data_IF_961102384475
#
_entry.id   IF_961102384475
#
_cell.length_a   1.000
_cell.length_b   1.000
_cell.length_c   1.000
_cell.angle_alpha   90.00
_cell.angle_beta   90.00
_cell.angle_gamma   90.00
#
_symmetry.space_group_name_H-M   'P 1'
#
loop_
_entity.id
_entity.type
_entity.pdbx_description
1 polymer ?
#
# COMPACT_ATOMS: atom_id res chain seq x y z
N UNK A 1 19.50 -7.89 10.51
CA UNK A 1 18.50 -7.91 9.48
C UNK A 1 16.74 -7.72 9.85
N UNK A 2 16.22 -6.76 9.81
CA UNK A 2 14.98 -6.37 10.36
C UNK A 2 13.79 -6.77 9.07
N UNK A 3 12.43 -7.37 9.69
CA UNK A 3 11.85 -8.05 8.56
C UNK A 3 10.48 -7.39 8.63
N UNK A 4 9.80 -6.90 8.02
CA UNK A 4 8.11 -6.26 7.71
C UNK A 4 7.42 -6.67 6.88
N UNK A 5 5.84 -7.04 7.06
CA UNK A 5 5.39 -8.23 6.53
C UNK A 5 5.28 -9.36 6.59
N UNK A 6 5.06 -10.42 6.20
CA UNK A 6 5.01 -11.41 6.47
C UNK A 6 3.77 -12.51 5.28
N UNK A 7 4.09 -13.72 5.43
CA UNK A 7 2.96 -14.71 5.09
C UNK A 7 1.46 -14.13 5.82
N UNK A 8 0.36 -14.05 5.22
CA UNK A 8 -1.33 -14.11 5.53
C UNK A 8 -0.99 -12.30 5.89
N UNK A 9 -0.11 -11.60 5.39
CA UNK A 9 -0.12 -9.82 5.55
C UNK A 9 0.10 -9.22 4.55
N UNK A 10 0.97 -9.56 3.86
CA UNK A 10 1.63 -8.85 3.04
C UNK A 10 1.91 -10.06 1.58
N UNK A 11 1.28 -10.70 1.53
CA UNK A 11 1.13 -11.82 0.24
C UNK A 11 1.42 -11.28 -1.15
N UNK A 12 2.77 -11.79 -1.54
CA UNK A 12 3.49 -10.98 -3.23
C UNK A 12 3.24 -9.46 -3.01
N UNK A 13 3.88 -8.68 -2.43
CA UNK A 13 4.15 -7.73 -2.53
C UNK A 13 4.37 -7.19 -3.77
N UNK A 14 3.88 -6.20 -4.09
CA UNK A 14 4.16 -5.16 -5.56
C UNK A 14 5.33 -4.01 -5.57
N UNK A 15 4.90 -3.23 -4.45
CA UNK A 15 6.08 -1.91 -3.81
C UNK A 15 5.84 -1.80 -2.39
N UNK A 16 6.53 -0.54 -2.09
CA UNK A 16 6.72 -0.34 -0.92
C UNK A 16 7.14 1.16 -0.74
N UNK A 17 6.91 2.08 -0.17
CA UNK A 17 7.00 3.11 0.28
C UNK A 17 7.03 3.87 1.48
N UNK A 18 8.05 4.86 2.21
CA UNK A 18 7.81 5.20 3.26
C UNK A 18 6.76 7.08 3.11
N UNK A 19 5.73 7.40 4.10
CA UNK A 19 5.44 8.28 4.17
C UNK A 19 6.10 9.21 5.26
N UNK A 20 5.79 10.88 4.75
CA UNK A 20 6.25 12.12 5.66
C UNK A 20 6.21 11.48 7.45
N UNK A 21 5.25 10.46 7.70
CA UNK A 21 5.12 9.89 9.08
C UNK A 21 6.03 9.17 9.42
N UNK A 22 6.93 8.25 8.31
CA UNK A 22 7.73 7.67 8.44
C UNK A 22 7.19 6.50 8.26
N UNK A 23 5.86 6.15 8.09
CA UNK A 23 5.23 5.03 8.28
C UNK A 23 5.77 4.19 6.97
N UNK A 24 5.66 3.19 6.98
CA UNK A 24 6.36 1.88 5.79
C UNK A 24 4.65 1.39 5.41
N UNK A 25 4.64 1.94 4.20
CA UNK A 25 3.04 1.27 3.00
C UNK A 25 3.98 -0.25 2.59
N UNK A 26 3.12 -0.95 2.65
CA UNK A 26 3.29 -2.28 1.52
C UNK A 26 1.87 -2.37 0.64
N UNK A 27 2.38 -2.14 -0.33
CA UNK A 27 1.65 -2.42 -1.83
C UNK A 27 1.44 -4.26 -2.22
N UNK A 28 0.35 -5.16 -1.94
CA UNK A 28 0.30 -6.53 -2.72
C UNK A 28 -1.18 -6.05 -3.68
N UNK A 29 -0.94 -7.80 -4.32
CA UNK A 29 -2.16 -7.62 -5.22
C UNK A 29 -2.58 -8.96 -5.31
N UNK A 30 -2.47 -10.09 -4.35
CA UNK A 30 -2.65 -11.38 -4.22
C UNK A 30 -4.06 -11.57 -4.26
N UNK A 31 -4.82 -10.87 -4.53
CA UNK A 31 -6.36 -10.85 -4.88
C UNK A 31 -7.18 -9.66 -5.38
N UNK A 32 -7.69 -8.61 -4.04
CA UNK A 32 -7.71 -7.30 -4.24
C UNK A 32 -6.26 -6.80 -4.01
N UNK A 33 -6.20 -5.48 -4.12
CA UNK A 33 -5.34 -4.82 -4.00
C UNK A 33 -5.39 -3.83 -2.57
N UNK A 34 -4.24 -4.56 -1.86
CA UNK A 34 -4.36 -4.31 -0.45
C UNK A 34 -3.02 -3.45 -0.37
N UNK A 35 -3.46 -2.58 1.01
CA UNK A 35 -2.33 -1.29 1.46
C UNK A 35 -2.46 -1.91 2.87
N UNK A 36 -0.76 -2.39 3.25
CA UNK A 36 -0.57 -2.56 5.00
C UNK A 36 0.19 -1.75 5.07
N UNK A 37 0.25 -1.32 6.06
CA UNK A 37 0.94 0.44 7.04
C UNK A 37 1.38 -0.38 8.28
N UNK A 38 2.88 -0.05 8.26
CA UNK A 38 3.66 -0.54 9.37
C UNK A 38 4.31 0.86 10.16
N UNK A 39 4.95 0.52 11.53
CA UNK A 39 5.93 1.63 12.07
C UNK A 39 7.54 1.05 11.90
N UNK A 40 7.70 2.28 11.99
CA UNK A 40 9.39 1.93 12.18
C UNK A 40 9.65 0.77 12.81
N UNK A 41 9.25 -0.26 13.28
CA UNK A 41 9.56 -1.43 14.23
C UNK A 41 9.23 -2.83 13.45
N UNK A 42 8.25 -2.46 12.54
CA UNK A 42 7.46 -3.78 11.77
C UNK A 42 5.95 -3.92 12.45
N UNK A 43 5.51 -3.40 13.25
CA UNK A 43 4.39 -3.34 14.26
C UNK A 43 3.26 -2.82 12.83
N UNK A 44 2.12 -3.72 12.73
CA UNK A 44 1.15 -3.21 11.78
C UNK A 44 0.34 -2.27 12.40
N UNK A 45 0.09 -1.14 11.79
CA UNK A 45 -0.66 0.08 12.26
C UNK A 45 -2.16 0.03 11.54
N UNK A 46 -2.22 -0.60 10.41
CA UNK A 46 -3.43 -0.62 9.55
C UNK A 46 -3.27 -1.37 8.37
N UNK A 47 -4.39 -2.06 7.86
CA UNK A 47 -4.90 -2.83 6.77
C UNK A 47 -5.84 -2.42 5.55
N UNK A 48 -5.53 -2.11 4.42
CA UNK A 48 -7.10 -1.68 3.85
C UNK A 48 -7.13 -2.49 2.52
N UNK A 49 -8.10 -2.98 1.96
CA UNK A 49 -8.44 -3.49 1.13
C UNK A 49 -9.30 -3.17 0.01
N UNK A 50 -8.67 -3.12 -1.44
CA UNK A 50 -9.53 -2.27 -2.13
C UNK A 50 -11.17 -3.07 -2.76
N UNK A 51 -12.50 -2.33 -2.79
CA UNK A 51 -13.33 -3.36 -3.44
C UNK A 51 -13.54 -3.94 -4.49
N UNK A 52 -12.36 -3.59 -5.39
CA UNK A 52 -11.96 -4.15 -7.09
C UNK A 52 -11.15 -5.01 -6.74
N UNK A 53 -10.80 -6.03 -7.32
CA UNK A 53 -9.31 -6.39 -8.43
C UNK A 53 -9.00 -5.46 -9.07
N UNK A 54 -7.35 -5.87 -9.30
CA UNK A 54 -6.89 -5.48 -10.59
C UNK A 54 -5.96 -6.26 -11.10
N UNK A 55 -5.92 -5.52 -12.69
CA UNK A 55 -5.10 -6.52 -13.38
C UNK A 55 -3.30 -6.98 -12.81
N UNK A 56 -2.69 -7.30 -13.38
CA UNK A 56 -1.18 -7.07 -12.82
C UNK A 56 -0.74 -6.18 -12.11
N UNK A 57 -0.14 -5.79 -11.16
CA UNK A 57 0.04 -4.19 -10.88
C UNK A 57 1.75 -4.42 -11.01
N UNK A 58 2.21 -3.42 -11.46
CA UNK A 58 4.08 -3.22 -11.34
C UNK A 58 4.62 -2.24 -10.37
N UNK A 59 3.71 -1.39 -10.28
CA UNK A 59 4.73 -0.23 -9.05
C UNK A 59 3.77 0.85 -8.16
N UNK A 60 3.63 1.50 -7.57
CA UNK A 60 3.34 2.13 -6.70
C UNK A 60 4.46 3.33 -5.98
N UNK A 61 3.64 4.89 -6.39
CA UNK A 61 3.87 5.98 -5.72
C UNK A 61 3.49 6.39 -4.18
N UNK A 62 3.92 6.58 -4.03
CA UNK A 62 2.85 7.88 -2.52
C UNK A 62 3.17 9.43 -3.17
N UNK A 63 1.52 10.00 -2.63
CA UNK A 63 1.21 11.69 -2.85
C UNK A 63 1.37 11.68 -0.90
N UNK A 64 1.87 12.76 -1.14
CA UNK A 64 1.96 13.67 -0.08
C UNK A 64 0.55 13.78 0.63
N UNK A 65 -0.28 13.54 -0.06
CA UNK A 65 -1.73 13.98 0.48
C UNK A 65 -2.38 12.92 1.08
N UNK A 66 -1.82 11.56 1.17
CA UNK A 66 -2.17 10.60 1.92
C UNK A 66 -3.05 9.57 0.91
N UNK A 67 -2.45 9.32 -0.40
CA UNK A 67 -2.72 8.69 -1.68
C UNK A 67 -1.26 8.20 -1.98
N UNK A 68 -1.81 7.02 -2.88
CA UNK A 68 -0.63 5.91 -3.60
C UNK A 68 -1.05 6.25 -4.81
N UNK A 69 -0.54 6.51 -6.30
CA UNK A 69 -0.71 6.28 -7.34
C UNK A 69 -0.08 4.41 -7.95
N UNK A 70 -1.12 3.97 -8.21
CA UNK A 70 -1.01 2.09 -8.86
C UNK A 70 -0.82 2.29 -10.00
N UNK A 71 0.32 1.45 -10.62
CA UNK A 71 1.05 1.17 -11.75
C UNK A 71 0.22 -0.04 -12.33
N UNK A 72 -0.73 -0.39 -13.54
CA UNK A 72 -1.47 -1.36 -14.10
C UNK A 72 -1.34 -2.23 -15.15
N UNK A 73 -1.13 -3.32 -15.80
CA UNK A 73 -1.20 -4.18 -17.10
C UNK A 73 -2.51 -3.64 -17.76
N UNK A 74 -3.96 -3.05 -16.88
CA UNK A 74 -4.57 -2.61 -18.16
C UNK A 74 -4.24 -1.37 -18.25
N UNK A 75 -3.32 -1.09 -18.40
CA UNK A 75 -2.63 0.01 -19.40
C UNK A 75 -3.47 1.52 -18.44
N UNK A 76 -3.68 1.49 -17.15
CA UNK A 76 -4.22 2.35 -16.29
C UNK A 76 -3.44 2.82 -15.50
N UNK A 77 -3.30 3.68 -14.54
CA UNK A 77 -3.19 4.30 -13.19
C UNK A 77 -4.45 4.63 -12.33
N UNK A 78 -4.06 4.02 -10.96
CA UNK A 78 -5.48 4.05 -10.07
C UNK A 78 -4.50 5.24 -9.20
N UNK A 79 -5.90 6.21 -8.75
CA UNK A 79 -5.57 6.63 -7.46
C UNK A 79 -5.99 6.37 -5.91
N UNK A 80 -5.42 5.56 -5.13
CA UNK A 80 -5.92 4.96 -3.60
C UNK A 80 -6.11 5.92 -2.80
N UNK A 81 -6.76 6.97 -2.00
CA UNK A 81 -6.59 7.57 -0.60
C UNK A 81 -6.14 6.65 0.74
N UNK A 82 -5.45 6.38 1.43
CA UNK A 82 -4.91 5.26 2.33
C UNK A 82 -5.12 6.35 3.57
N UNK A 83 -4.69 7.33 3.88
CA UNK A 83 -4.92 7.71 5.16
C UNK A 83 -6.19 9.24 5.19
N UNK A 84 -7.15 8.90 6.21
CA UNK A 84 -8.00 9.98 6.24
C UNK A 84 -7.77 11.36 6.25
N UNK A 85 -8.12 12.64 5.67
CA UNK A 85 -7.67 14.01 6.00
C UNK A 85 -8.44 13.80 7.47
N UNK A 86 -7.37 14.36 8.37
CA UNK A 86 -7.47 15.20 9.37
C UNK A 86 -8.92 15.77 9.58
N UNK A 87 -9.89 15.18 10.01
CA UNK A 87 -10.78 15.81 10.74
C UNK A 87 -10.48 17.07 11.34
N UNK A 88 -10.60 17.91 10.96
CA UNK A 88 -10.22 19.47 12.13
C UNK A 88 -11.62 20.09 12.55
#
# INVERSE_FOLDING_TARGET
LRQIGGEGVTNYPIGVGINGNGEVIVADNHNNFNLTIFDQKGNMLNALESKVKHAQCFDMALVDDGSVVLASKDYRLYLYRYSHPLTV
#
